data_IF_496384263930
#
_entry.id   IF_496384263930
#
_cell.length_a   1.000
_cell.length_b   1.000
_cell.length_c   1.000
_cell.angle_alpha   90.00
_cell.angle_beta   90.00
_cell.angle_gamma   90.00
#
_symmetry.space_group_name_H-M   'P 1'
#
loop_
_entity.id
_entity.type
_entity.pdbx_description
1 polymer ?
#
# COMPACT_ATOMS: atom_id res chain seq x y z
N UNK A 1 -51.70 -74.48 -5.37
CA UNK A 1 -50.14 -74.35 -5.91
C UNK A 1 -49.88 -73.19 -6.10
N UNK A 2 -48.33 -73.07 -6.05
CA UNK A 2 -48.25 -71.51 -5.70
C UNK A 2 -47.55 -70.48 -6.14
N UNK A 3 -48.13 -69.44 -6.91
CA UNK A 3 -47.86 -68.67 -7.43
C UNK A 3 -46.77 -67.33 -7.33
N UNK A 4 -45.60 -67.69 -7.22
CA UNK A 4 -44.36 -66.25 -7.04
C UNK A 4 -44.86 -65.26 -7.69
N UNK A 5 -45.02 -63.83 -7.32
CA UNK A 5 -45.20 -62.65 -7.50
C UNK A 5 -44.10 -62.27 -8.06
N UNK A 6 -43.11 -61.68 -8.78
CA UNK A 6 -41.51 -61.29 -9.01
C UNK A 6 -42.43 -59.66 -9.01
N UNK A 7 -41.12 -59.07 -7.95
CA UNK A 7 -41.29 -57.90 -7.35
C UNK A 7 -40.82 -57.05 -8.35
N UNK A 8 -41.05 -56.60 -9.78
CA UNK A 8 -39.55 -55.81 -10.59
C UNK A 8 -39.63 -54.37 -9.54
N UNK A 9 -38.02 -54.36 -9.56
CA UNK A 9 -37.67 -53.31 -8.31
C UNK A 9 -36.91 -52.29 -9.98
N UNK A 10 -37.19 -51.18 -9.54
CA UNK A 10 -37.06 -50.02 -10.38
C UNK A 10 -36.19 -49.50 -10.53
N UNK A 11 -34.96 -50.29 -11.40
CA UNK A 11 -33.77 -50.43 -11.92
C UNK A 11 -33.00 -49.09 -12.29
N UNK A 12 -33.68 -48.12 -12.78
CA UNK A 12 -33.88 -46.86 -13.48
C UNK A 12 -33.62 -46.22 -12.43
N UNK A 13 -34.13 -45.57 -11.38
CA UNK A 13 -34.00 -45.11 -10.16
C UNK A 13 -32.85 -45.56 -9.01
N UNK A 14 -32.53 -46.85 -9.44
CA UNK A 14 -30.90 -47.49 -8.70
C UNK A 14 -29.68 -47.13 -9.42
N UNK A 15 -30.06 -47.12 -11.19
CA UNK A 15 -28.48 -46.63 -11.55
C UNK A 15 -28.55 -44.95 -11.82
N UNK A 16 -29.04 -44.53 -11.51
CA UNK A 16 -29.65 -42.40 -11.29
C UNK A 16 -29.20 -42.32 -9.90
N UNK A 17 -29.03 -43.45 -8.35
CA UNK A 17 -28.42 -43.06 -7.38
C UNK A 17 -26.46 -43.14 -7.51
N UNK A 18 -26.46 -44.35 -8.01
CA UNK A 18 -24.98 -44.92 -8.81
C UNK A 18 -24.24 -43.80 -9.53
N UNK A 19 -24.93 -42.93 -10.68
CA UNK A 19 -24.05 -41.89 -11.24
C UNK A 19 -24.28 -40.90 -10.21
N UNK A 20 -25.14 -40.75 -9.24
CA UNK A 20 -25.48 -39.53 -7.97
C UNK A 20 -23.86 -39.91 -7.02
N UNK A 21 -23.71 -40.82 -7.18
CA UNK A 21 -22.75 -41.24 -5.76
C UNK A 21 -21.56 -41.16 -6.72
N UNK A 22 -21.18 -41.69 -7.65
CA UNK A 22 -19.99 -41.25 -8.40
C UNK A 22 -19.55 -39.98 -8.46
N UNK A 23 -20.16 -39.06 -8.91
CA UNK A 23 -20.16 -37.69 -8.80
C UNK A 23 -19.61 -36.89 -7.71
N UNK A 24 -20.21 -37.29 -6.61
CA UNK A 24 -19.82 -36.87 -5.08
C UNK A 24 -18.45 -37.56 -4.65
N UNK A 25 -17.86 -38.71 -5.07
CA UNK A 25 -16.83 -39.29 -4.41
C UNK A 25 -15.68 -38.17 -5.38
N UNK A 26 -16.03 -37.65 -6.78
CA UNK A 26 -14.67 -37.35 -7.31
C UNK A 26 -14.44 -35.42 -6.84
N UNK A 27 -15.30 -35.22 -6.11
CA UNK A 27 -14.84 -33.75 -5.12
C UNK A 27 -14.27 -33.58 -4.63
N UNK A 28 -14.04 -34.63 -3.83
CA UNK A 28 -12.86 -34.63 -2.54
C UNK A 28 -11.58 -34.60 -2.50
N UNK A 29 -11.10 -34.50 -3.87
CA UNK A 29 -9.71 -34.52 -4.29
C UNK A 29 -9.01 -33.39 -4.58
N UNK A 30 -9.33 -31.89 -3.86
CA UNK A 30 -8.77 -30.90 -3.68
C UNK A 30 -8.32 -30.12 -2.56
N UNK A 31 -7.81 -31.18 -1.59
CA UNK A 31 -7.35 -30.28 -0.11
C UNK A 31 -6.14 -29.92 -0.74
N UNK A 32 -6.14 -28.72 -0.87
CA UNK A 32 -4.67 -28.38 -1.43
C UNK A 32 -4.47 -28.32 0.36
N UNK A 33 -3.30 -29.40 0.08
CA UNK A 33 -1.96 -28.85 1.76
C UNK A 33 -0.89 -28.37 1.04
N UNK A 34 -1.03 -27.45 2.19
CA UNK A 34 0.28 -26.56 2.06
C UNK A 34 0.80 -27.32 3.25
N UNK A 35 1.94 -28.26 2.47
CA UNK A 35 2.62 -28.98 3.14
C UNK A 35 4.13 -27.76 3.38
N UNK A 36 4.15 -27.98 4.45
CA UNK A 36 5.93 -27.53 5.12
C UNK A 36 6.92 -28.18 4.91
N UNK A 37 6.96 -27.96 3.38
CA UNK A 37 8.26 -29.14 2.99
C UNK A 37 9.61 -28.28 4.01
N UNK A 38 10.30 -28.60 5.09
CA UNK A 38 11.32 -28.80 5.48
C UNK A 38 12.56 -29.11 4.47
N UNK A 39 12.75 -28.97 3.67
CA UNK A 39 14.13 -29.24 2.91
C UNK A 39 14.83 -27.83 2.46
N UNK A 40 16.03 -28.20 2.50
CA UNK A 40 16.72 -26.69 2.98
C UNK A 40 16.90 -26.44 0.96
N UNK A 41 16.03 -26.12 1.23
CA UNK A 41 16.21 -24.56 -0.44
C UNK A 41 16.96 -23.98 0.15
N UNK A 42 18.15 -24.56 -0.85
CA UNK A 42 19.41 -23.75 -1.45
C UNK A 42 18.58 -21.94 -1.58
N UNK A 43 19.44 -20.96 -0.25
CA UNK A 43 18.88 -19.80 -0.55
C UNK A 43 19.16 -18.65 -1.12
N UNK A 44 18.18 -18.77 -2.10
CA UNK A 44 17.88 -18.06 -3.09
C UNK A 44 16.75 -17.55 -2.78
N UNK A 45 16.53 -17.04 -1.73
CA UNK A 45 15.28 -15.97 -1.63
C UNK A 45 15.64 -14.94 -1.80
N UNK A 46 14.90 -15.00 -3.02
CA UNK A 46 14.50 -14.04 -4.01
C UNK A 46 13.98 -13.01 -3.64
N UNK A 47 14.74 -11.51 -3.08
CA UNK A 47 14.21 -10.50 -2.24
C UNK A 47 12.82 -10.17 -3.34
N UNK A 48 11.69 -10.15 -2.44
CA UNK A 48 10.55 -9.12 -2.88
C UNK A 48 10.74 -7.94 -3.21
N UNK A 49 11.67 -7.51 -2.72
CA UNK A 49 12.05 -6.07 -2.77
C UNK A 49 13.19 -5.73 -3.97
N UNK A 50 12.98 -4.98 -5.63
CA UNK A 50 13.90 -4.32 -6.53
C UNK A 50 14.17 -3.84 -5.72
N UNK A 51 16.00 -4.04 -6.00
CA UNK A 51 16.76 -2.79 -6.52
C UNK A 51 16.96 -1.59 -7.04
N UNK A 52 17.56 -0.40 -6.31
CA UNK A 52 17.44 0.96 -7.34
C UNK A 52 18.09 0.57 -8.83
N UNK A 53 18.30 0.13 -9.14
CA UNK A 53 19.64 -0.53 -10.43
C UNK A 53 18.49 -1.15 -11.64
N UNK A 54 17.70 -2.24 -10.79
CA UNK A 54 16.64 -3.03 -11.45
C UNK A 54 15.45 -1.66 -11.49
N UNK A 55 15.22 -1.34 -10.73
CA UNK A 55 13.89 0.03 -10.93
C UNK A 55 14.41 1.38 -11.50
N UNK A 56 15.80 0.87 -11.93
CA UNK A 56 15.96 1.95 -13.21
C UNK A 56 16.37 2.01 -14.54
N UNK A 57 16.29 0.46 -14.65
CA UNK A 57 16.13 -0.10 -15.75
C UNK A 57 14.86 0.11 -16.27
N UNK A 58 14.05 -0.32 -15.27
CA UNK A 58 12.49 -0.45 -15.84
C UNK A 58 12.31 0.93 -16.19
N UNK A 59 12.76 1.68 -15.16
CA UNK A 59 12.22 3.52 -15.31
C UNK A 59 12.68 3.87 -17.06
N UNK A 60 13.54 3.45 -17.26
CA UNK A 60 14.60 3.84 -18.69
C UNK A 60 14.25 3.58 -19.91
N UNK A 61 13.71 2.48 -19.48
CA UNK A 61 12.73 1.45 -20.48
C UNK A 61 11.21 1.72 -20.90
N UNK A 62 10.75 1.86 -20.07
CA UNK A 62 9.41 2.87 -19.28
C UNK A 62 9.26 3.89 -20.06
N UNK A 63 10.25 4.89 -19.87
CA UNK A 63 10.36 6.49 -20.91
C UNK A 63 10.62 6.45 -22.32
N UNK A 64 11.06 5.40 -22.75
CA UNK A 64 11.23 5.23 -24.14
C UNK A 64 9.97 4.66 -24.45
N UNK A 65 9.13 3.51 -24.04
CA UNK A 65 8.08 3.27 -24.13
C UNK A 65 6.90 4.48 -24.50
N UNK A 66 7.01 5.00 -23.64
CA UNK A 66 5.84 6.39 -23.38
C UNK A 66 6.58 7.13 -24.19
N UNK A 67 7.28 7.44 -24.69
CA UNK A 67 7.58 8.52 -25.71
C UNK A 67 7.59 7.89 -27.02
N UNK A 68 7.11 6.66 -27.10
CA UNK A 68 6.70 6.24 -28.76
C UNK A 68 4.97 6.04 -28.69
N UNK A 69 4.26 5.28 -27.21
CA UNK A 69 3.57 5.26 -27.71
C UNK A 69 2.57 6.22 -27.25
N UNK A 70 2.75 7.36 -25.98
CA UNK A 70 1.97 8.30 -26.04
C UNK A 70 2.24 9.43 -25.92
N UNK A 71 1.23 10.09 -27.26
CA UNK A 71 1.48 11.54 -27.46
C UNK A 71 1.67 12.84 -26.80
N UNK A 72 1.26 12.97 -25.46
CA UNK A 72 1.56 13.50 -24.72
C UNK A 72 2.94 13.76 -23.70
N UNK A 73 3.65 12.55 -24.27
CA UNK A 73 5.76 12.53 -23.82
C UNK A 73 6.10 12.07 -24.75
N UNK A 74 5.60 12.29 -25.92
CA UNK A 74 6.45 12.35 -27.00
C UNK A 74 7.97 13.25 -26.44
N UNK A 75 8.13 14.43 -26.02
CA UNK A 75 9.29 14.84 -25.90
C UNK A 75 10.55 14.06 -24.74
N UNK A 76 9.91 13.40 -24.21
CA UNK A 76 10.83 12.00 -23.50
C UNK A 76 11.81 11.48 -24.62
N UNK A 77 11.59 11.42 -25.68
CA UNK A 77 12.20 10.55 -26.66
C UNK A 77 13.53 10.99 -26.00
N UNK A 78 14.39 9.89 -26.24
CA UNK A 78 16.32 9.90 -25.82
C UNK A 78 16.17 10.84 -24.68
N UNK A 79 15.16 10.79 -23.44
CA UNK A 79 15.63 11.32 -21.97
C UNK A 79 15.89 10.35 -21.33
N UNK A 80 16.78 10.53 -20.25
CA UNK A 80 17.46 10.03 -19.58
C UNK A 80 16.84 9.86 -18.19
N UNK A 81 17.19 8.95 -17.53
CA UNK A 81 16.27 8.59 -16.33
C UNK A 81 17.48 8.90 -15.34
N UNK A 82 17.60 9.35 -13.66
CA UNK A 82 18.17 10.13 -12.67
C UNK A 82 17.47 9.57 -11.36
N UNK A 83 18.31 9.07 -10.41
CA UNK A 83 17.42 8.72 -9.04
C UNK A 83 17.59 9.62 -8.88
N UNK A 84 16.32 10.07 -7.85
CA UNK A 84 15.98 10.90 -6.81
C UNK A 84 15.41 10.74 -5.47
N UNK A 85 14.64 9.91 -4.86
CA UNK A 85 14.20 9.43 -3.98
C UNK A 85 13.55 8.15 -3.64
N UNK A 86 13.79 7.38 -2.53
CA UNK A 86 13.82 6.33 -2.44
C UNK A 86 12.52 6.55 -0.92
N UNK A 87 11.40 6.00 -1.31
CA UNK A 87 10.00 6.37 -0.59
C UNK A 87 9.78 4.67 0.43
N UNK A 88 9.20 4.73 1.30
CA UNK A 88 8.74 3.75 2.10
C UNK A 88 7.36 3.63 2.33
N UNK A 89 6.63 2.50 2.92
CA UNK A 89 5.78 2.25 3.73
C UNK A 89 6.04 3.32 5.39
N UNK A 90 4.84 3.27 5.79
CA UNK A 90 4.54 3.35 7.74
C UNK A 90 5.27 2.37 8.00
N UNK A 91 5.66 0.79 8.06
CA UNK A 91 6.17 -0.49 8.32
C UNK A 91 8.06 -0.17 7.98
N UNK A 92 8.44 1.22 7.49
CA UNK A 92 9.75 1.93 6.95
C UNK A 92 10.48 0.55 5.79
N UNK A 93 9.46 -0.19 5.11
CA UNK A 93 9.81 -1.09 4.16
C UNK A 93 10.21 -0.26 2.80
N UNK A 94 11.02 -0.17 2.04
CA UNK A 94 10.70 0.42 0.74
C UNK A 94 9.85 -0.06 -0.22
N UNK A 95 9.05 0.95 -0.31
CA UNK A 95 7.75 0.72 -1.20
C UNK A 95 8.10 1.62 -2.69
N UNK A 96 8.75 2.10 -3.02
CA UNK A 96 9.14 2.89 -4.26
C UNK A 96 10.23 3.45 -4.69
N UNK A 97 10.48 3.75 -5.68
CA UNK A 97 11.96 4.81 -5.87
C UNK A 97 11.28 5.99 -7.38
N UNK A 98 11.61 6.79 -6.83
CA UNK A 98 11.31 8.35 -7.81
C UNK A 98 12.53 8.53 -8.89
N UNK A 99 12.29 8.34 -10.30
CA UNK A 99 13.34 8.99 -10.69
C UNK A 99 12.61 10.35 -11.66
N UNK A 100 13.91 11.24 -11.92
CA UNK A 100 13.34 12.14 -12.91
C UNK A 100 13.97 12.16 -14.11
N UNK A 101 13.10 12.28 -15.37
CA UNK A 101 13.39 12.32 -16.41
C UNK A 101 13.55 13.13 -16.73
N UNK A 102 14.96 13.26 -17.24
CA UNK A 102 15.84 14.17 -17.55
C UNK A 102 16.35 14.00 -19.70
N UNK A 103 16.03 15.64 -19.66
CA UNK A 103 16.24 16.01 -21.76
C UNK A 103 17.21 16.83 -21.45
N UNK A 104 18.01 16.57 -22.43
CA UNK A 104 19.07 17.95 -22.22
C UNK A 104 19.17 18.50 -21.41
N UNK A 105 19.39 17.70 -20.58
CA UNK A 105 20.19 18.16 -19.06
C UNK A 105 19.48 18.68 -18.07
N UNK A 106 17.61 18.90 -18.85
CA UNK A 106 16.70 19.63 -18.47
C UNK A 106 15.26 18.80 -17.70
N UNK A 107 14.95 19.35 -16.72
CA UNK A 107 14.22 18.31 -15.63
C UNK A 107 12.64 18.36 -16.81
N UNK A 108 12.24 17.13 -17.37
CA UNK A 108 11.20 16.77 -18.29
C UNK A 108 9.67 15.98 -17.58
N UNK A 109 9.99 15.81 -16.31
CA UNK A 109 9.03 15.15 -15.42
C UNK A 109 9.69 14.38 -14.72
N UNK A 110 8.65 12.73 -14.33
CA UNK A 110 9.08 12.12 -13.47
C UNK A 110 8.48 10.72 -14.02
N UNK A 111 9.07 9.58 -12.78
CA UNK A 111 8.48 8.12 -12.96
C UNK A 111 8.97 7.79 -11.99
N UNK A 112 7.59 7.04 -11.09
CA UNK A 112 7.51 6.06 -9.85
C UNK A 112 7.70 5.04 -10.23
N UNK A 113 8.32 3.97 -9.82
CA UNK A 113 8.95 2.61 -10.27
C UNK A 113 8.75 2.11 -8.76
N UNK A 114 7.71 0.85 -8.72
CA UNK A 114 7.65 -0.42 -7.12
C UNK A 114 9.02 -0.64 -7.06
N UNK A 115 9.28 -0.21 -5.71
CA UNK A 115 10.36 -1.06 -4.90
C UNK A 115 10.28 -2.54 -4.74
N UNK A 116 8.97 -3.29 -4.95
CA UNK A 116 8.50 -4.47 -4.96
C UNK A 116 7.66 -5.18 -6.35
N UNK A 117 7.76 -6.65 -5.91
CA UNK A 117 7.89 -7.20 -7.43
C UNK A 117 6.45 -7.95 -6.95
N UNK A 118 5.64 -7.53 -6.11
CA UNK A 118 3.84 -7.93 -6.17
C UNK A 118 3.45 -6.92 -6.37
N UNK A 119 3.44 -5.74 -7.06
CA UNK A 119 2.67 -4.53 -7.29
C UNK A 119 3.18 -3.95 -8.87
N UNK A 120 2.30 -3.51 -8.99
CA UNK A 120 2.74 -2.37 -10.89
C UNK A 120 3.92 -2.17 -10.81
N UNK A 121 4.73 -2.52 -11.88
CA UNK A 121 6.13 -1.83 -11.74
C UNK A 121 6.07 -0.49 -12.08
N UNK A 122 5.20 -0.15 -12.92
CA UNK A 122 5.00 1.70 -12.89
C UNK A 122 3.96 2.21 -12.22
N UNK A 123 4.14 2.80 -11.05
CA UNK A 123 2.80 3.69 -10.01
C UNK A 123 2.36 4.72 -10.13
N UNK A 124 3.69 5.98 -10.78
CA UNK A 124 3.05 7.63 -11.20
C UNK A 124 4.40 7.95 -12.47
N UNK A 125 3.42 8.32 -13.14
CA UNK A 125 4.42 9.13 -13.95
C UNK A 125 3.64 10.09 -14.56
N UNK A 126 4.96 11.84 -14.51
CA UNK A 126 3.90 12.82 -14.90
C UNK A 126 4.77 13.76 -15.70
N UNK A 127 4.32 14.90 -15.82
CA UNK A 127 5.86 16.08 -17.00
C UNK A 127 5.81 16.75 -15.76
N UNK A 128 5.06 16.93 -14.51
CA UNK A 128 4.60 17.73 -13.57
C UNK A 128 6.02 17.67 -12.35
N UNK A 129 5.86 17.91 -11.52
CA UNK A 129 7.08 18.13 -10.35
C UNK A 129 6.58 17.21 -9.23
N UNK A 130 7.61 16.27 -8.14
CA UNK A 130 7.17 15.59 -7.23
C UNK A 130 6.49 16.47 -6.22
N UNK A 131 5.60 16.40 -5.13
CA UNK A 131 5.60 17.30 -3.91
C UNK A 131 7.21 18.01 -3.45
N UNK A 132 7.69 17.24 -3.02
CA UNK A 132 9.35 17.20 -2.49
C UNK A 132 10.26 18.34 -3.12
N UNK A 133 9.69 18.57 -4.39
CA UNK A 133 10.60 19.50 -5.25
C UNK A 133 10.02 20.83 -5.72
N UNK A 134 8.60 20.78 -5.09
CA UNK A 134 7.55 22.01 -4.86
C UNK A 134 7.80 22.98 -3.71
N UNK A 135 8.68 24.10 -3.91
CA UNK A 135 9.66 24.67 -2.63
C UNK A 135 8.25 25.26 -1.71
N UNK A 136 7.21 25.36 -2.04
CA UNK A 136 6.28 26.38 -1.11
C UNK A 136 5.70 25.07 -0.43
N UNK A 137 5.35 23.63 -0.94
CA UNK A 137 4.62 22.82 -0.29
C UNK A 137 5.83 22.14 0.78
N UNK A 138 7.52 21.76 0.07
CA UNK A 138 8.48 21.38 1.15
C UNK A 138 8.48 22.89 2.36
N UNK A 139 7.97 23.75 1.97
CA UNK A 139 8.68 24.90 3.20
C UNK A 139 7.44 24.62 4.22
N UNK A 140 6.10 24.27 3.61
CA UNK A 140 4.67 24.55 4.54
C UNK A 140 5.04 23.40 5.39
N UNK A 141 4.92 22.19 4.62
CA UNK A 141 5.13 20.86 5.43
C UNK A 141 6.06 20.76 7.21
N UNK A 142 7.87 21.15 6.22
CA UNK A 142 8.82 21.14 7.27
C UNK A 142 8.27 22.44 8.13
N UNK A 143 7.43 23.37 7.89
CA UNK A 143 7.11 24.54 8.94
C UNK A 143 6.31 23.81 9.43
N UNK A 144 5.01 23.18 9.26
CA UNK A 144 4.22 22.31 10.20
C UNK A 144 4.91 21.40 10.78
N UNK A 145 5.87 20.50 10.74
CA UNK A 145 7.12 19.52 11.23
C UNK A 145 7.20 20.54 12.54
N UNK A 146 8.21 21.98 12.30
CA UNK A 146 8.57 22.22 13.16
C UNK A 146 7.62 23.21 14.41
N UNK A 147 6.51 23.36 13.44
CA UNK A 147 5.74 24.36 14.51
C UNK A 147 4.88 23.46 15.70
N UNK A 148 4.76 21.78 15.23
CA UNK A 148 4.62 20.67 15.94
C UNK A 148 5.24 20.58 17.02
N UNK A 149 6.54 20.13 16.69
CA UNK A 149 8.51 19.96 17.83
C UNK A 149 8.08 21.12 18.63
N UNK A 150 8.24 22.79 18.03
CA UNK A 150 8.39 23.93 19.21
C UNK A 150 7.17 23.63 20.43
N UNK A 151 5.43 23.46 19.42
CA UNK A 151 4.33 23.56 20.62
C UNK A 151 4.97 22.57 21.84
N UNK A 152 5.70 21.52 21.54
CA UNK A 152 6.07 20.24 22.63
C UNK A 152 7.54 19.89 23.18
N UNK A 153 7.65 21.46 22.82
CA UNK A 153 9.50 21.98 23.38
C UNK A 153 10.06 20.40 22.87
N UNK A 154 10.11 20.20 21.52
CA UNK A 154 11.04 18.78 21.36
C UNK A 154 11.63 19.29 20.07
N UNK A 155 12.87 18.71 18.77
CA UNK A 155 13.48 19.25 18.51
C UNK A 155 13.35 17.69 17.35
N UNK A 156 13.44 18.84 16.23
CA UNK A 156 13.28 17.70 14.91
C UNK A 156 14.56 16.96 14.44
N UNK A 157 14.25 15.61 14.55
CA UNK A 157 15.01 14.68 14.13
C UNK A 157 15.52 14.01 12.69
N UNK A 158 15.70 12.90 12.52
CA UNK A 158 15.34 12.11 10.78
C UNK A 158 14.05 12.43 10.69
N UNK A 159 13.76 12.68 9.50
CA UNK A 159 12.81 12.14 8.69
C UNK A 159 13.10 10.84 7.58
N UNK A 160 11.71 10.59 7.35
CA UNK A 160 11.63 9.41 6.32
C UNK A 160 10.61 9.70 5.56
N UNK A 161 10.54 9.82 4.10
CA UNK A 161 9.59 10.20 2.85
C UNK A 161 8.85 8.40 2.92
N UNK A 162 7.71 9.02 2.51
CA UNK A 162 6.28 7.67 2.80
C UNK A 162 5.30 7.64 1.49
N UNK A 163 5.07 6.87 0.60
CA UNK A 163 4.38 6.95 -0.49
C UNK A 163 3.72 6.60 0.06
N UNK A 164 2.38 6.77 -0.23
CA UNK A 164 0.80 5.77 -0.12
C UNK A 164 0.37 5.74 -1.30
N UNK A 165 0.81 6.38 -2.30
CA UNK A 165 -0.35 6.54 -3.32
C UNK A 165 0.45 8.09 -4.58
N UNK A 166 -0.19 8.17 -5.45
CA UNK A 166 -0.56 9.11 -5.99
C UNK A 166 -1.10 10.23 -5.84
N UNK A 167 -2.04 10.76 -4.54
CA UNK A 167 -2.05 11.77 -4.38
C UNK A 167 -1.78 11.83 -3.02
N UNK A 168 -1.26 10.36 -2.21
CA UNK A 168 -0.77 10.36 -0.60
C UNK A 168 0.89 10.56 -0.63
N UNK A 169 1.62 12.01 -0.42
CA UNK A 169 2.84 11.87 -0.31
C UNK A 169 2.97 12.28 1.18
N UNK A 170 3.96 11.83 2.35
CA UNK A 170 3.92 11.97 3.48
C UNK A 170 5.35 12.13 3.86
N UNK A 171 5.83 12.94 4.82
CA UNK A 171 7.26 12.31 5.68
C UNK A 171 6.73 12.30 7.22
N UNK A 172 7.11 10.91 7.27
CA UNK A 172 7.36 10.56 8.93
C UNK A 172 8.71 11.56 9.42
N UNK A 173 8.42 12.17 10.66
CA UNK A 173 9.32 12.90 11.32
C UNK A 173 9.86 12.41 12.52
N UNK A 174 11.03 12.13 12.93
CA UNK A 174 11.21 11.41 14.73
C UNK A 174 11.30 13.07 15.54
N UNK A 175 10.51 12.90 16.58
CA UNK A 175 10.75 13.96 17.58
C UNK A 175 11.61 14.00 18.65
N UNK A 176 12.43 14.48 19.08
CA UNK A 176 13.87 14.46 20.00
C UNK A 176 13.44 14.96 21.35
N UNK A 177 13.78 14.83 22.35
CA UNK A 177 13.81 15.70 23.79
C UNK A 177 15.35 16.24 23.36
N UNK A 178 15.42 17.52 24.56
CA UNK A 178 17.20 18.04 24.46
C UNK A 178 18.26 16.40 25.01
N UNK A 179 17.59 15.26 24.88
CA UNK A 179 18.93 14.82 25.31
C UNK A 179 19.39 14.01 23.73
N UNK A 180 18.55 13.83 23.25
CA UNK A 180 18.36 13.34 21.91
C UNK A 180 17.73 12.22 21.76
N UNK A 181 17.01 11.84 23.19
CA UNK A 181 16.04 10.76 22.79
C UNK A 181 14.49 10.77 22.01
N UNK A 182 14.45 9.73 21.51
CA UNK A 182 12.86 9.90 20.44
C UNK A 182 11.88 10.16 21.63
N UNK A 183 11.06 10.67 21.29
CA UNK A 183 9.85 10.87 22.44
C UNK A 183 8.94 10.57 21.83
N UNK A 184 8.39 11.32 20.28
CA UNK A 184 7.34 10.53 19.60
C UNK A 184 7.86 10.85 17.70
N UNK A 185 7.12 9.97 16.73
CA UNK A 185 6.50 10.65 15.92
C UNK A 185 5.81 10.66 15.16
N UNK A 186 6.07 11.91 14.71
CA UNK A 186 4.83 12.38 13.45
C UNK A 186 5.01 12.09 12.02
N UNK A 187 3.73 11.90 11.55
CA UNK A 187 3.24 12.09 9.79
C UNK A 187 3.17 13.31 9.10
N UNK A 188 3.78 13.99 8.38
CA UNK A 188 3.23 15.41 8.12
C UNK A 188 2.71 15.19 6.58
N UNK A 189 1.66 14.98 6.20
CA UNK A 189 0.91 15.57 4.90
C UNK A 189 1.95 16.67 4.27
N UNK A 190 2.78 15.85 2.83
CA UNK A 190 3.57 17.18 2.05
C UNK A 190 2.83 17.81 1.67
N UNK A 191 1.51 17.54 1.02
CA UNK A 191 0.93 18.48 0.16
C UNK A 191 -0.37 19.31 1.35
N UNK A 192 -0.93 18.73 2.02
CA UNK A 192 -1.86 18.95 3.38
C UNK A 192 -1.29 20.32 4.48
N UNK A 193 0.07 19.88 4.78
CA UNK A 193 0.62 19.91 5.69
C UNK A 193 -0.17 19.71 6.63
N UNK A 194 -1.26 18.87 7.24
CA UNK A 194 -1.53 18.11 8.06
C UNK A 194 -0.58 17.04 8.63
N UNK A 195 -0.73 17.58 10.50
CA UNK A 195 -0.04 16.81 10.94
C UNK A 195 -0.59 15.98 12.07
N UNK A 196 -0.37 14.16 11.95
CA UNK A 196 -0.88 13.23 12.12
C UNK A 196 0.27 12.74 13.59
N UNK A 197 0.09 12.91 15.02
CA UNK A 197 0.54 12.32 16.24
C UNK A 197 0.59 10.55 15.61
N UNK A 198 1.95 9.51 15.56
CA UNK A 198 1.92 8.45 15.84
C UNK A 198 2.01 7.78 17.54
N UNK A 199 0.89 7.96 18.25
CA UNK A 199 1.24 7.30 19.27
C UNK A 199 2.62 6.22 19.34
N UNK A 200 4.27 6.42 20.16
CA UNK A 200 4.75 6.07 20.65
C UNK A 200 4.14 4.93 21.25
N UNK A 201 4.12 3.32 20.48
CA UNK A 201 3.92 2.27 21.68
C UNK A 201 4.89 2.28 23.10
N UNK A 202 4.32 2.52 23.64
CA UNK A 202 4.21 2.83 25.22
C UNK A 202 4.25 1.48 25.98
N UNK A 203 4.72 0.99 26.38
CA UNK A 203 4.42 -0.63 26.77
C UNK A 203 2.95 -0.44 27.74
N UNK A 204 2.66 -1.44 28.16
CA UNK A 204 0.92 -1.96 28.23
C UNK A 204 0.13 -0.85 29.54
N UNK A 205 -0.16 0.00 29.14
CA UNK A 205 -1.08 0.88 30.24
C UNK A 205 -1.94 -0.48 30.78
N UNK A 206 -2.09 -0.35 32.31
CA UNK A 206 -3.00 -1.31 32.98
C UNK A 206 -4.25 -0.25 32.22
N UNK A 207 -5.02 -1.10 31.69
CA UNK A 207 -6.09 -0.46 31.88
C UNK A 207 -7.53 -0.65 33.42
N UNK A 208 -7.52 0.66 33.71
CA UNK A 208 -8.70 1.17 34.50
C UNK A 208 -9.47 1.54 33.43
N UNK A 209 -10.55 0.76 33.29
CA UNK A 209 -11.70 1.70 32.55
C UNK A 209 -12.61 2.40 33.57
N UNK A 210 -12.86 3.92 33.22
CA UNK A 210 -14.14 4.45 33.50
C UNK A 210 -15.09 4.24 32.13
N UNK A 211 -15.93 3.94 32.24
CA UNK A 211 -16.74 3.84 30.98
C UNK A 211 -17.97 5.47 31.15
N UNK A 212 -17.60 5.89 30.39
CA UNK A 212 -18.77 7.35 30.11
C UNK A 212 -20.18 6.07 29.00
N UNK A 213 -21.10 6.41 29.52
CA UNK A 213 -22.25 5.75 29.55
C UNK A 213 -22.47 7.11 28.01
N UNK A 214 -23.19 6.80 26.70
CA UNK A 214 -23.60 7.59 25.64
C UNK A 214 -24.56 7.90 26.25
N UNK A 215 -25.70 8.91 25.74
CA UNK A 215 -27.10 9.26 25.65
C UNK A 215 -27.63 9.52 24.27
N UNK A 216 -27.83 8.28 23.89
CA UNK A 216 -28.63 8.26 22.25
C UNK A 216 -30.18 8.95 22.92
N UNK A 217 -30.55 10.07 22.28
CA UNK A 217 -31.51 10.82 22.24
C UNK A 217 -31.99 12.01 22.05
N UNK A 218 -31.96 12.38 20.52
CA UNK A 218 -32.83 13.25 19.86
C UNK A 218 -32.65 13.24 18.58
N UNK A 219 -33.00 12.57 17.57
CA UNK A 219 -32.99 12.93 16.05
C UNK A 219 -34.91 12.08 15.77
N UNK A 220 -35.95 12.35 15.76
CA UNK A 220 -37.19 12.38 15.36
C UNK A 220 -38.27 13.23 15.63
N UNK A 221 -38.29 15.13 14.99
CA UNK A 221 -39.51 15.16 14.69
C UNK A 221 -39.19 16.25 13.77
N UNK A 222 -39.18 15.87 12.19
CA UNK A 222 -39.88 17.53 11.10
C UNK A 222 -40.18 16.42 10.34
N UNK A 223 -41.31 15.81 10.28
CA UNK A 223 -41.95 15.34 8.92
C UNK A 223 -43.54 15.51 9.54
N UNK A 224 -44.25 16.01 8.79
CA UNK A 224 -45.42 16.10 8.90
C UNK A 224 -46.16 17.01 9.66
N UNK A 225 -47.18 17.98 8.87
CA UNK A 225 -47.89 19.03 9.67
C UNK A 225 -47.16 21.01 9.60
N UNK A 226 -47.53 21.28 7.73
CA UNK A 226 -47.67 22.59 7.86
C UNK A 226 -48.69 22.26 6.70
N UNK A 227 -50.47 22.60 6.58
CA UNK A 227 -50.73 22.72 5.81
C UNK A 227 -50.42 24.09 5.13
#
# INVERSE_FOLDING_TARGET
MKTKIRKLTNTSKLMLKIILMGVLLISLSSVVYAEANDSPVTNEQTSAVLSLDEAKEIAAFSVIEFSDKISDFSEWKDASVESDITYYDLDRNKTAYAFNVVKNNEYAGFIIISATKDKYPILEFSKGKLPHKISYMTKKSQSAAANYANKYQLKIGKSVPIYGGPTFYYTEYELKDNKNAIKEKIIVDDITSNVTSLEAETAPISNQVETVESNETYIRQQAHSNI
#
